data_IF_555395758032
#
_entry.id   IF_555395758032
#
_cell.length_a   1.000
_cell.length_b   1.000
_cell.length_c   1.000
_cell.angle_alpha   90.00
_cell.angle_beta   90.00
_cell.angle_gamma   90.00
#
_symmetry.space_group_name_H-M   'P 1'
#
loop_
_entity.id
_entity.type
_entity.pdbx_description
1 polymer ?
#
# COMPACT_ATOMS: atom_id res chain seq x y z
N UNK A 1 21.04 -13.65 -5.76
CA UNK A 1 19.96 -12.86 -4.43
C UNK A 1 20.05 -14.04 -3.70
N UNK A 2 20.53 -14.51 -2.73
CA UNK A 2 20.23 -15.28 -1.74
C UNK A 2 18.75 -15.49 -1.62
N UNK A 3 17.80 -16.55 -1.56
CA UNK A 3 16.68 -16.98 -0.42
C UNK A 3 16.89 -16.40 1.09
N UNK A 4 16.64 -14.69 1.47
CA UNK A 4 15.73 -14.67 2.48
C UNK A 4 15.35 -15.71 3.26
N UNK A 5 15.86 -16.50 4.33
CA UNK A 5 14.92 -17.70 4.92
C UNK A 5 13.53 -17.03 5.38
N UNK A 6 12.61 -17.44 5.30
CA UNK A 6 11.23 -17.07 5.71
C UNK A 6 11.69 -16.54 7.33
N UNK A 7 12.29 -17.18 8.13
CA UNK A 7 12.41 -17.11 9.80
C UNK A 7 13.46 -15.57 9.73
N UNK A 8 14.05 -15.60 8.71
CA UNK A 8 15.33 -14.36 8.47
C UNK A 8 14.13 -13.13 8.40
N UNK A 9 12.93 -13.16 7.79
CA UNK A 9 11.78 -11.68 7.42
C UNK A 9 11.12 -11.72 8.54
N UNK A 10 10.96 -12.82 9.50
CA UNK A 10 10.08 -12.79 10.45
C UNK A 10 10.54 -12.19 11.79
N UNK A 11 12.26 -12.48 11.78
CA UNK A 11 12.86 -12.03 12.54
C UNK A 11 13.01 -10.40 12.91
N UNK A 12 13.74 -10.09 11.41
CA UNK A 12 13.06 -8.72 11.36
C UNK A 12 11.76 -8.00 11.51
N UNK A 13 10.93 -8.57 10.91
CA UNK A 13 9.74 -7.70 11.44
C UNK A 13 9.53 -7.85 13.12
N UNK A 14 9.68 -9.29 13.89
CA UNK A 14 9.61 -8.99 15.05
C UNK A 14 10.43 -7.75 15.89
N UNK A 15 12.00 -7.61 15.34
CA UNK A 15 12.92 -6.26 15.81
C UNK A 15 11.94 -5.33 15.32
N UNK A 16 11.64 -4.66 14.60
CA UNK A 16 10.75 -3.46 14.42
C UNK A 16 9.61 -3.54 15.49
N UNK A 17 9.04 -4.75 15.88
CA UNK A 17 7.48 -4.37 16.70
C UNK A 17 8.23 -3.55 18.23
N UNK A 18 9.79 -4.25 18.23
CA UNK A 18 9.77 -3.26 19.46
C UNK A 18 10.23 -2.18 19.75
N UNK A 19 9.86 -1.18 18.50
CA UNK A 19 9.24 0.50 18.57
C UNK A 19 7.98 0.26 18.97
N UNK A 20 6.96 -0.47 19.27
CA UNK A 20 5.83 0.00 19.80
C UNK A 20 5.59 -0.59 21.24
N UNK A 21 6.79 -0.82 21.89
CA UNK A 21 6.98 -1.42 22.97
C UNK A 21 6.48 -0.03 24.12
N UNK A 22 5.96 -0.01 24.91
CA UNK A 22 5.15 1.19 26.11
C UNK A 22 3.77 1.12 25.85
N UNK A 23 3.68 1.98 24.68
CA UNK A 23 1.98 1.92 24.84
C UNK A 23 1.43 0.44 24.29
N UNK A 24 1.88 -0.03 23.94
CA UNK A 24 0.98 -1.26 23.38
C UNK A 24 1.26 -2.67 24.15
N UNK A 25 1.06 -3.50 24.16
CA UNK A 25 1.09 -4.91 25.05
C UNK A 25 1.36 -5.84 23.86
N UNK A 26 2.53 -6.87 23.66
CA UNK A 26 3.04 -7.69 22.50
C UNK A 26 1.99 -8.68 22.18
N UNK A 27 0.95 -8.88 22.40
CA UNK A 27 -0.02 -9.07 21.79
C UNK A 27 -1.10 -8.76 21.07
N UNK A 28 -1.00 -6.99 21.27
CA UNK A 28 -1.52 -6.06 20.58
C UNK A 28 -0.63 -5.51 19.49
N UNK A 29 0.78 -5.72 18.99
CA UNK A 29 1.40 -5.11 18.35
C UNK A 29 0.89 -5.94 16.74
N UNK A 30 0.09 -7.12 16.96
CA UNK A 30 -0.45 -7.47 15.41
C UNK A 30 -1.89 -6.67 14.86
N UNK A 31 -2.11 -6.10 16.01
CA UNK A 31 -3.15 -5.60 15.55
C UNK A 31 -3.04 -3.85 14.65
N UNK A 32 -1.55 -3.57 14.69
CA UNK A 32 -0.85 -2.79 13.97
C UNK A 32 0.28 -3.44 12.77
N UNK A 33 0.99 -4.10 13.19
CA UNK A 33 1.78 -4.55 11.97
C UNK A 33 0.85 -4.97 10.76
N UNK A 34 -0.23 -5.91 11.22
CA UNK A 34 -1.03 -6.74 10.25
C UNK A 34 -1.65 -5.57 9.37
N UNK A 35 -2.50 -4.74 9.66
CA UNK A 35 -2.84 -3.61 8.80
C UNK A 35 -1.81 -2.97 7.89
N UNK A 36 -1.42 -2.43 8.80
CA UNK A 36 0.24 -1.78 7.66
C UNK A 36 0.71 -2.45 6.68
N UNK A 37 0.75 -4.02 7.12
CA UNK A 37 1.45 -4.78 5.95
C UNK A 37 0.81 -5.27 5.10
N UNK A 38 -0.54 -5.24 5.11
CA UNK A 38 -1.40 -5.43 4.14
C UNK A 38 -1.23 -4.57 3.43
N UNK A 39 -1.28 -2.97 3.90
CA UNK A 39 -1.54 -1.93 3.32
C UNK A 39 -0.32 -1.12 2.41
N UNK A 40 0.83 -1.76 2.74
CA UNK A 40 1.86 -1.84 2.25
C UNK A 40 1.82 -2.91 0.85
N UNK A 41 1.51 -3.53 1.18
CA UNK A 41 1.29 -4.61 -0.14
C UNK A 41 0.41 -4.16 -1.27
N UNK A 42 -0.83 -3.83 -0.51
CA UNK A 42 -1.63 -2.99 -1.57
C UNK A 42 -1.10 -1.88 -2.53
N UNK A 43 -0.16 -1.01 -1.91
CA UNK A 43 0.79 -0.21 -2.16
C UNK A 43 1.87 -0.61 -3.71
N UNK A 44 2.68 -1.64 -2.92
CA UNK A 44 3.48 -2.05 -3.61
C UNK A 44 3.06 -3.06 -5.14
N UNK A 45 1.28 -3.35 -4.95
CA UNK A 45 0.87 -3.74 -6.08
C UNK A 45 0.54 -2.97 -7.06
N UNK A 46 -0.18 -1.61 -6.55
CA UNK A 46 -0.21 -0.57 -7.26
C UNK A 46 0.72 0.43 -7.98
N UNK A 47 1.60 0.49 -7.17
CA UNK A 47 2.83 1.12 -7.74
C UNK A 47 3.41 1.50 -8.59
N UNK A 48 2.86 0.33 -9.89
CA UNK A 48 4.07 0.71 -11.01
C UNK A 48 2.81 1.11 -11.96
N UNK A 49 1.41 0.47 -11.77
CA UNK A 49 0.42 1.61 -12.69
C UNK A 49 -0.28 2.85 -11.87
N UNK A 50 0.09 3.49 -10.69
CA UNK A 50 -0.41 4.59 -9.89
C UNK A 50 -0.46 5.61 -11.16
N UNK A 51 0.45 6.14 -11.82
CA UNK A 51 0.54 7.34 -12.47
C UNK A 51 -0.02 7.39 -13.84
N UNK A 52 -0.02 6.25 -14.17
CA UNK A 52 -0.87 5.88 -15.52
C UNK A 52 -2.84 6.15 -14.83
N UNK A 53 -2.60 5.13 -14.18
CA UNK A 53 -4.47 5.07 -13.18
C UNK A 53 -4.82 7.24 -12.59
N UNK A 54 -3.90 7.71 -12.35
CA UNK A 54 -4.11 8.87 -11.74
C UNK A 54 -4.26 10.22 -13.19
N UNK A 55 -4.11 9.78 -14.33
CA UNK A 55 -3.92 10.36 -15.36
C UNK A 55 -5.30 10.12 -16.49
N UNK A 56 -5.17 9.02 -16.32
CA UNK A 56 -6.40 8.29 -17.09
C UNK A 56 -7.56 8.64 -16.12
N UNK A 57 -7.94 9.09 -14.68
CA UNK A 57 -8.34 9.06 -13.91
C UNK A 57 -8.74 10.74 -14.19
N UNK A 58 -8.17 11.22 -14.84
CA UNK A 58 -8.43 13.00 -14.64
C UNK A 58 -9.05 13.13 -16.29
N UNK A 59 -8.47 12.10 -17.35
CA UNK A 59 -9.23 12.24 -18.24
C UNK A 59 -10.59 11.91 -18.55
N UNK A 60 -11.01 10.89 -17.89
CA UNK A 60 -12.38 9.94 -17.30
C UNK A 60 -13.45 10.45 -16.30
N UNK A 61 -12.77 11.39 -15.48
CA UNK A 61 -13.87 11.98 -14.58
C UNK A 61 -15.04 12.12 -15.01
N UNK A 62 -15.25 12.61 -15.76
CA UNK A 62 -16.43 12.92 -16.56
C UNK A 62 -17.63 12.11 -16.71
N UNK A 63 -16.96 10.54 -17.19
CA UNK A 63 -17.85 9.85 -17.46
C UNK A 63 -18.52 9.37 -16.41
N UNK A 64 -19.81 8.26 -16.53
CA UNK A 64 -20.22 7.42 -15.07
C UNK A 64 -19.56 6.57 -14.69
N UNK A 65 -19.87 6.30 -13.17
CA UNK A 65 -18.72 5.56 -12.65
C UNK A 65 -18.12 4.30 -12.82
N UNK A 66 -19.63 3.48 -13.38
CA UNK A 66 -19.26 1.93 -13.73
C UNK A 66 -18.04 2.20 -15.05
N UNK A 67 -18.15 2.98 -15.85
CA UNK A 67 -16.97 3.05 -17.06
C UNK A 67 -15.66 3.56 -16.56
N UNK A 68 -15.52 4.39 -15.82
CA UNK A 68 -14.49 4.74 -14.64
C UNK A 68 -13.80 3.17 -14.09
N UNK A 69 -14.25 2.91 -13.24
CA UNK A 69 -13.86 1.76 -12.66
C UNK A 69 -13.53 0.74 -13.30
N UNK A 70 -14.24 0.65 -14.31
CA UNK A 70 -13.99 -0.64 -15.44
C UNK A 70 -12.40 -0.43 -16.26
N UNK A 71 -12.36 0.92 -16.91
CA UNK A 71 -10.91 1.39 -17.12
C UNK A 71 -9.78 1.58 -16.22
N UNK A 72 -10.44 1.91 -15.25
CA UNK A 72 -8.94 1.84 -14.17
C UNK A 72 -9.03 0.30 -13.60
N UNK A 73 -9.58 -0.49 -13.53
CA UNK A 73 -9.23 -1.87 -13.42
C UNK A 73 -8.45 -2.75 -14.27
N UNK A 74 -8.59 -2.59 -15.53
CA UNK A 74 -8.00 -2.86 -16.80
C UNK A 74 -6.75 -2.37 -16.66
N UNK A 75 -6.62 -0.68 -16.65
CA UNK A 75 -5.30 -0.16 -16.50
C UNK A 75 -4.34 -0.36 -15.08
N UNK A 76 -4.60 -1.60 -14.20
CA UNK A 76 -3.77 -1.78 -13.12
C UNK A 76 -3.71 -2.99 -13.27
N UNK A 77 -4.97 -3.89 -13.95
CA UNK A 77 -4.06 -5.52 -14.55
C UNK A 77 -4.87 -5.63 -12.85
N UNK A 78 -5.93 -5.22 -12.41
CA UNK A 78 -6.31 -5.95 -10.97
C UNK A 78 -7.84 -5.20 -10.57
N UNK A 79 -8.82 -5.96 -9.42
CA UNK A 79 -9.75 -5.61 -9.48
C UNK A 79 -10.23 -4.56 -8.64
N UNK A 80 -8.90 -3.61 -8.20
CA UNK A 80 -8.73 -2.39 -7.30
C UNK A 80 -8.15 -1.49 -8.19
N UNK A 81 -7.93 -0.23 -7.23
CA UNK A 81 -7.10 0.69 -7.75
C UNK A 81 -7.14 1.79 -6.58
N UNK A 82 -6.25 2.90 -6.90
CA UNK A 82 -6.02 4.07 -5.56
C UNK A 82 -5.95 5.00 -6.44
N UNK A 83 -6.91 6.30 -6.21
CA UNK A 83 -7.16 7.24 -6.50
C UNK A 83 -6.49 8.42 -5.84
N UNK A 84 -5.73 8.22 -4.38
CA UNK A 84 -5.01 8.87 -3.69
C UNK A 84 -3.86 9.76 -4.65
N UNK A 85 -3.04 10.37 -4.34
CA UNK A 85 -1.96 11.19 -5.04
C UNK A 85 -0.58 10.29 -3.98
N UNK A 86 -1.54 10.18 -3.04
CA UNK A 86 -0.28 9.69 -1.33
C UNK A 86 0.08 8.59 -2.12
N UNK A 87 1.63 7.62 -1.60
CA UNK A 87 2.31 6.98 -1.71
C UNK A 87 2.81 6.45 -0.14
N UNK A 88 3.09 5.07 -0.12
CA UNK A 88 3.68 5.48 1.49
C UNK A 88 5.17 5.97 0.94
N UNK A 89 6.09 6.46 0.43
CA UNK A 89 7.04 7.37 0.17
C UNK A 89 6.44 8.55 0.14
N UNK A 90 5.72 9.30 -0.47
CA UNK A 90 5.13 10.26 -0.23
C UNK A 90 4.76 10.74 0.82
N UNK A 91 3.81 9.74 1.75
CA UNK A 91 3.30 10.07 3.05
C UNK A 91 4.32 10.07 3.90
N UNK A 92 5.87 10.21 3.76
CA UNK A 92 6.85 10.38 4.40
C UNK A 92 7.02 11.53 4.65
N UNK A 93 7.01 12.44 3.24
CA UNK A 93 7.34 13.64 2.78
C UNK A 93 6.09 14.91 3.75
N UNK A 94 7.20 15.60 4.82
CA UNK A 94 6.02 16.26 5.97
C UNK A 94 5.98 17.65 5.05
N UNK A 95 4.66 17.47 5.35
CA UNK A 95 4.06 19.00 4.97
C UNK A 95 4.55 20.42 5.27
N UNK A 96 6.09 20.70 5.08
CA UNK A 96 6.56 22.28 5.16
C UNK A 96 5.32 22.84 4.28
#
# INVERSE_FOLDING_TARGET
>A
MTPETHSQLANFIWSICNLLRGPYKRNEYRKVILPLTVLRRFDCLLAPTKAKVLEEHQAIKKKPENVVRSLLERTTGRPFYNLSKLDFSKLLDDPN
#
